data_IF_091532604004
#
_entry.id   IF_091532604004
#
_cell.length_a   1.000
_cell.length_b   1.000
_cell.length_c   1.000
_cell.angle_alpha   90.00
_cell.angle_beta   90.00
_cell.angle_gamma   90.00
#
_symmetry.space_group_name_H-M   'P 1'
#
loop_
_entity.id
_entity.type
_entity.pdbx_description
1 polymer ?
#
# COMPACT_ATOMS: atom_id res chain seq x y z
N UNK A 1 -57.60 -27.21 -5.60
CA UNK A 1 -56.94 -26.64 -4.82
C UNK A 1 -55.91 -25.90 -5.88
N UNK A 2 -55.68 -24.57 -5.62
CA UNK A 2 -55.31 -23.97 -6.07
C UNK A 2 -53.90 -23.20 -4.93
N UNK A 3 -52.44 -23.79 -5.13
CA UNK A 3 -51.98 -23.39 -3.69
C UNK A 3 -51.10 -22.53 -5.13
N UNK A 4 -51.74 -20.97 -4.35
CA UNK A 4 -50.74 -19.74 -4.42
C UNK A 4 -49.61 -19.71 -3.84
N UNK A 5 -48.23 -19.93 -4.90
CA UNK A 5 -47.24 -19.62 -4.18
C UNK A 5 -46.68 -18.10 -5.53
N UNK A 6 -47.46 -17.59 -4.76
CA UNK A 6 -46.28 -15.90 -5.02
C UNK A 6 -46.15 -14.93 -4.40
N UNK A 7 -45.47 -15.71 -3.27
CA UNK A 7 -44.18 -14.75 -2.37
C UNK A 7 -43.07 -15.74 -2.08
N UNK A 8 -42.59 -16.43 -2.48
CA UNK A 8 -41.39 -17.16 -2.23
C UNK A 8 -40.20 -16.46 -3.30
N UNK A 9 -41.00 -16.41 -4.80
CA UNK A 9 -39.96 -16.27 -5.96
C UNK A 9 -39.83 -14.68 -5.95
N UNK A 10 -40.57 -13.72 -5.00
CA UNK A 10 -40.18 -12.40 -4.90
C UNK A 10 -39.32 -12.58 -3.58
N UNK A 11 -39.35 -13.07 -2.80
CA UNK A 11 -38.59 -12.78 -1.73
C UNK A 11 -36.88 -13.50 -2.34
N UNK A 12 -37.17 -14.29 -3.09
CA UNK A 12 -35.83 -14.84 -3.89
C UNK A 12 -34.77 -13.72 -4.67
N UNK A 13 -36.02 -12.65 -5.65
CA UNK A 13 -35.51 -11.63 -6.18
C UNK A 13 -34.97 -10.82 -5.57
N UNK A 14 -35.70 -10.35 -4.18
CA UNK A 14 -34.84 -9.31 -3.30
C UNK A 14 -33.87 -9.66 -2.78
N UNK A 15 -33.84 -11.04 -2.07
CA UNK A 15 -32.53 -11.65 -1.73
C UNK A 15 -31.01 -11.32 -2.52
N UNK A 16 -31.54 -12.02 -3.85
CA UNK A 16 -30.20 -11.74 -4.96
C UNK A 16 -30.07 -10.11 -5.23
N UNK A 17 -30.78 -9.66 -4.73
CA UNK A 17 -30.88 -8.00 -5.15
C UNK A 17 -30.09 -7.74 -4.07
N UNK A 18 -30.31 -8.09 -2.96
CA UNK A 18 -29.36 -7.81 -1.59
C UNK A 18 -28.58 -8.06 -1.77
N UNK A 19 -27.80 -9.43 -2.12
CA UNK A 19 -26.27 -9.94 -2.27
C UNK A 19 -25.72 -9.02 -3.23
N UNK A 20 -25.82 -8.51 -4.12
CA UNK A 20 -25.32 -8.01 -5.35
C UNK A 20 -24.86 -6.23 -4.51
N UNK A 21 -25.86 -6.05 -3.84
CA UNK A 21 -25.73 -4.56 -3.24
C UNK A 21 -24.23 -4.72 -2.28
N UNK A 22 -24.56 -5.87 -1.33
CA UNK A 22 -23.50 -5.92 -0.46
C UNK A 22 -22.19 -5.80 -1.58
N UNK A 23 -22.10 -7.04 -2.29
CA UNK A 23 -21.05 -7.00 -3.26
C UNK A 23 -20.41 -5.79 -3.69
N UNK A 24 -21.14 -4.94 -4.34
CA UNK A 24 -20.70 -3.96 -4.74
C UNK A 24 -20.61 -3.00 -3.67
N UNK A 25 -20.92 -2.85 -2.67
CA UNK A 25 -20.66 -2.03 -1.29
C UNK A 25 -19.26 -2.51 -0.86
N UNK A 26 -18.96 -3.53 -0.51
CA UNK A 26 -17.79 -4.38 0.31
C UNK A 26 -16.67 -3.95 -1.17
N UNK A 27 -17.01 -4.00 -2.36
CA UNK A 27 -15.84 -3.73 -3.44
C UNK A 27 -15.47 -2.60 -3.75
N UNK A 28 -16.64 -1.33 -3.51
CA UNK A 28 -16.45 0.20 -3.31
C UNK A 28 -15.59 0.53 -2.58
N UNK A 29 -15.73 -0.23 -0.91
CA UNK A 29 -15.14 0.21 0.03
C UNK A 29 -13.70 -0.24 -0.19
N UNK A 30 -13.18 -1.80 -0.99
CA UNK A 30 -11.90 -2.11 -1.16
C UNK A 30 -10.83 -0.95 -1.96
N UNK A 31 -12.40 -0.58 -3.07
CA UNK A 31 -10.98 0.20 -4.16
C UNK A 31 -11.06 1.63 -3.47
N UNK A 32 -11.73 1.82 -2.48
CA UNK A 32 -11.52 3.73 -1.76
C UNK A 32 -10.14 3.22 -1.05
N UNK A 33 -10.48 2.24 -0.32
CA UNK A 33 -9.16 1.84 0.68
C UNK A 33 -7.70 1.64 -0.45
N UNK A 34 -7.93 1.06 -1.33
CA UNK A 34 -6.33 1.18 -2.02
C UNK A 34 -6.29 2.11 -3.17
N UNK A 35 -7.00 2.27 -3.10
CA UNK A 35 -6.86 3.87 -3.72
C UNK A 35 -6.05 5.17 -2.76
N UNK A 36 -6.71 4.98 -1.42
CA UNK A 36 -6.10 5.95 -0.90
C UNK A 36 -4.89 5.15 -0.04
N UNK A 37 -4.13 4.18 -0.22
CA UNK A 37 -3.02 3.77 0.19
C UNK A 37 -1.99 4.04 -1.21
N UNK A 38 -2.28 4.02 -1.94
CA UNK A 38 -1.86 3.65 -3.40
C UNK A 38 -1.42 5.90 -3.48
N UNK A 39 -2.65 6.59 -3.20
CA UNK A 39 -2.01 7.64 -3.41
C UNK A 39 -1.33 8.29 -2.45
N UNK A 40 -1.58 8.13 -1.36
CA UNK A 40 -0.65 8.45 0.05
C UNK A 40 0.82 8.10 -0.64
N UNK A 41 0.89 6.69 -0.76
CA UNK A 41 2.31 6.01 -0.97
C UNK A 41 3.38 7.18 -2.15
N UNK A 42 2.51 7.36 -2.97
CA UNK A 42 2.88 7.83 -4.89
C UNK A 42 3.24 9.64 -3.55
N UNK A 43 2.16 10.26 -3.36
CA UNK A 43 2.52 11.43 -2.72
C UNK A 43 3.78 11.83 -2.10
N UNK A 44 3.57 10.42 -1.05
CA UNK A 44 5.01 11.08 -0.30
C UNK A 44 6.36 10.04 -0.86
N UNK A 45 6.56 9.43 -1.67
CA UNK A 45 7.44 9.18 -2.14
C UNK A 45 8.46 10.12 -2.91
N UNK A 46 9.84 9.64 -2.55
CA UNK A 46 10.84 11.05 -3.21
C UNK A 46 10.75 10.91 -4.33
N UNK A 47 10.59 12.45 -4.97
CA UNK A 47 11.32 12.91 -6.53
C UNK A 47 12.51 13.04 -6.26
N UNK A 48 13.02 11.85 -6.98
CA UNK A 48 14.48 11.98 -7.32
C UNK A 48 14.60 11.70 -9.27
N UNK A 49 14.49 10.39 -9.31
CA UNK A 49 14.14 10.06 -11.01
C UNK A 49 12.97 9.61 -11.01
N UNK A 50 12.09 9.45 -10.65
CA UNK A 50 10.70 9.37 -10.31
C UNK A 50 10.23 8.07 -10.44
N UNK A 51 11.37 7.19 -10.49
CA UNK A 51 11.54 5.24 -10.77
C UNK A 51 10.61 4.72 -9.22
N UNK A 52 10.69 5.88 -8.44
CA UNK A 52 10.06 5.03 -6.74
C UNK A 52 8.29 5.10 -6.88
N UNK A 53 7.84 6.09 -7.36
CA UNK A 53 6.92 6.18 -7.86
C UNK A 53 6.16 5.51 -9.00
N UNK A 54 6.88 5.59 -9.78
CA UNK A 54 6.24 4.77 -10.97
C UNK A 54 6.57 3.11 -10.52
N UNK A 55 7.01 2.73 -9.89
CA UNK A 55 7.17 1.17 -9.18
C UNK A 55 5.89 0.83 -8.37
N UNK A 56 5.20 1.71 -7.68
CA UNK A 56 4.51 1.83 -7.32
C UNK A 56 3.06 0.99 -8.07
N UNK A 57 2.59 0.22 -7.18
CA UNK A 57 1.19 -0.16 -8.51
C UNK A 57 0.18 -1.45 -7.37
N UNK A 58 -0.79 -1.19 -8.07
CA UNK A 58 -1.71 -2.23 -7.49
C UNK A 58 -3.05 -2.85 -8.49
N UNK A 59 -3.13 -4.24 -7.99
CA UNK A 59 -4.09 -5.38 -8.59
C UNK A 59 -5.46 -5.62 -7.61
N UNK A 60 -6.39 -5.78 -8.32
CA UNK A 60 -7.47 -6.57 -7.93
C UNK A 60 -7.40 -7.77 -8.03
N UNK A 61 -8.14 -8.46 -6.84
CA UNK A 61 -8.35 -10.28 -7.02
C UNK A 61 -9.24 -10.53 -6.47
N UNK A 62 -10.43 -11.45 -7.06
CA UNK A 62 -11.24 -12.19 -6.24
C UNK A 62 -12.25 -11.09 -6.95
N UNK A 63 -12.91 -11.13 -8.70
CA UNK A 63 -13.78 -10.31 -8.71
C UNK A 63 -13.65 -8.45 -8.03
N UNK A 64 -12.58 -8.29 -7.55
CA UNK A 64 -12.48 -6.79 -6.70
C UNK A 64 -12.49 -7.05 -5.39
N UNK A 65 -13.17 -8.35 -4.93
CA UNK A 65 -12.74 -8.53 -2.98
C UNK A 65 -11.84 -8.21 -2.82
N UNK A 66 -10.54 -8.19 -3.11
CA UNK A 66 -9.24 -8.20 -2.28
C UNK A 66 -8.50 -7.51 -3.08
N UNK A 67 -7.39 -6.98 -2.61
CA UNK A 67 -6.13 -5.86 -3.84
C UNK A 67 -5.62 -6.13 -3.18
N UNK A 68 -4.13 -6.29 -3.86
CA UNK A 68 -2.49 -6.09 -3.53
C UNK A 68 -2.03 -4.91 -4.14
N UNK A 69 -1.49 -4.10 -3.17
CA UNK A 69 -0.14 -2.81 -3.37
C UNK A 69 0.97 -3.33 -3.29
N UNK A 70 2.11 -3.20 -4.26
CA UNK A 70 3.50 -4.03 -4.34
C UNK A 70 4.00 -2.37 -4.24
N UNK A 71 5.35 -2.59 -3.83
CA UNK A 71 6.72 -1.39 -4.68
C UNK A 71 7.69 -1.96 -5.01
N UNK A 72 7.76 -2.08 -6.46
CA UNK A 72 8.72 -2.67 -6.83
C UNK A 72 10.47 -1.84 -7.17
N UNK A 73 10.73 -1.18 -6.49
CA UNK A 73 11.77 -0.39 -6.29
C UNK A 73 12.23 -1.15 -5.21
N UNK A 74 13.78 -1.64 -5.56
CA UNK A 74 14.50 -2.85 -4.90
C UNK A 74 14.66 -1.73 -3.17
N UNK A 75 15.41 -0.59 -3.80
CA UNK A 75 15.76 0.53 -2.94
C UNK A 75 14.76 1.13 -2.08
N UNK A 76 13.33 1.24 -1.80
CA UNK A 76 12.30 1.53 -1.62
C UNK A 76 12.97 0.96 0.01
N UNK A 77 13.00 0.11 0.75
CA UNK A 77 13.19 0.20 2.05
C UNK A 77 14.11 0.72 2.50
N UNK A 78 15.05 0.75 1.84
CA UNK A 78 15.93 1.59 2.19
C UNK A 78 15.66 3.52 2.26
N UNK A 79 15.30 3.39 1.58
CA UNK A 79 14.01 4.84 1.55
C UNK A 79 12.78 5.21 2.44
N UNK A 80 12.47 4.18 2.95
CA UNK A 80 11.50 3.92 4.01
C UNK A 80 11.94 4.29 5.74
N UNK A 81 13.48 3.59 6.00
CA UNK A 81 13.41 3.21 6.66
C UNK A 81 14.84 3.92 7.10
N UNK A 82 15.73 4.60 5.67
CA UNK A 82 16.89 5.11 5.69
C UNK A 82 18.23 3.93 5.96
N UNK A 83 19.29 4.69 5.77
CA UNK A 83 20.71 3.81 5.80
C UNK A 83 21.46 4.38 6.96
N UNK A 84 22.69 3.33 7.45
CA UNK A 84 23.86 3.51 8.14
C UNK A 84 23.06 4.35 9.28
N UNK A 85 23.74 5.08 9.79
CA UNK A 85 23.45 5.54 11.56
C UNK A 85 21.66 6.05 11.70
N UNK A 86 21.32 6.34 10.84
CA UNK A 86 20.07 6.86 10.70
C UNK A 86 18.71 5.95 10.28
N UNK A 87 19.25 4.49 10.13
CA UNK A 87 18.07 3.04 9.98
C UNK A 87 17.14 3.08 11.05
N UNK A 88 16.20 2.97 10.99
CA UNK A 88 14.91 2.66 11.87
C UNK A 88 14.38 1.76 12.14
N UNK A 89 14.41 0.98 10.72
CA UNK A 89 14.18 -0.45 10.27
C UNK A 89 14.15 -1.27 11.35
N UNK A 90 13.12 -2.74 11.09
CA UNK A 90 13.56 -3.75 11.63
C UNK A 90 15.15 -4.18 11.64
N UNK A 91 15.83 -4.09 12.65
CA UNK A 91 17.37 -4.74 12.59
C UNK A 91 17.82 -3.34 13.17
N UNK A 92 17.62 -1.95 12.96
CA UNK A 92 17.81 -0.62 13.27
C UNK A 92 19.49 -0.52 12.36
N UNK A 93 19.97 0.60 12.83
CA UNK A 93 21.38 0.75 12.93
C UNK A 93 22.49 -0.08 13.28
N UNK A 94 23.24 -0.99 12.48
CA UNK A 94 24.23 -1.93 12.71
C UNK A 94 25.71 -0.66 12.65
N UNK A 95 25.31 0.63 11.88
CA UNK A 95 26.42 1.12 11.80
C UNK A 95 27.17 2.08 12.98
N UNK A 96 27.88 1.80 13.52
CA UNK A 96 28.60 2.48 14.71
C UNK A 96 29.30 3.94 14.56
N UNK A 97 30.01 4.00 13.06
CA UNK A 97 30.74 5.08 12.91
C UNK A 97 30.08 5.48 11.57
N UNK A 98 29.93 6.55 11.36
CA UNK A 98 29.81 7.36 9.92
C UNK A 98 30.70 8.41 10.65
N UNK A 99 31.51 9.05 9.14
CA UNK A 99 31.20 8.67 7.88
C UNK A 99 32.34 7.44 7.52
N UNK A 100 31.52 6.39 6.40
CA UNK A 100 32.49 5.59 6.07
C UNK A 100 32.68 5.88 4.45
N UNK A 101 34.40 5.64 4.46
CA UNK A 101 35.00 5.72 3.40
C UNK A 101 34.85 4.91 2.50
N UNK A 102 35.04 4.75 1.15
CA UNK A 102 34.93 3.88 -0.10
C UNK A 102 35.53 4.26 -1.46
N UNK A 103 36.53 3.33 -1.88
CA UNK A 103 36.95 3.56 -3.38
C UNK A 103 36.20 3.07 -4.12
N UNK A 104 35.65 3.86 -5.09
CA UNK A 104 34.87 3.68 -6.23
C UNK A 104 35.39 3.10 -7.40
N UNK A 105 34.93 2.37 -8.51
CA UNK A 105 35.58 1.75 -9.92
C UNK A 105 36.48 2.77 -10.75
N UNK A 106 36.03 4.01 -10.31
CA UNK A 106 36.66 5.08 -10.81
C UNK A 106 37.75 5.31 -9.91
N UNK A 107 38.21 4.28 -9.06
CA UNK A 107 39.09 4.94 -8.15
C UNK A 107 39.08 6.18 -7.16
N UNK A 108 38.55 6.92 -7.15
CA UNK A 108 37.44 8.24 -6.90
C UNK A 108 37.73 7.86 -4.80
N UNK A 109 37.69 8.25 -3.75
CA UNK A 109 37.46 7.82 -2.50
C UNK A 109 35.87 8.83 -2.06
N UNK A 110 35.20 7.79 -2.06
CA UNK A 110 33.46 8.51 -1.91
C UNK A 110 33.70 8.06 -0.42
N UNK A 111 32.95 9.31 1.08
CA UNK A 111 32.53 9.15 1.87
C UNK A 111 31.03 9.44 1.86
N UNK A 112 30.33 8.48 2.89
CA UNK A 112 29.26 9.02 2.95
C UNK A 112 28.77 8.47 4.65
N UNK A 113 27.91 9.53 5.01
CA UNK A 113 27.04 9.12 6.00
C UNK A 113 25.33 8.88 6.69
N UNK A 114 25.55 8.18 5.34
CA UNK A 114 24.06 7.62 5.34
C UNK A 114 23.08 7.96 4.93
N UNK A 115 21.82 7.80 4.73
CA UNK A 115 20.25 8.53 4.38
C UNK A 115 19.21 8.72 5.22
N UNK A 116 18.72 9.88 5.57
CA UNK A 116 17.65 9.47 6.40
C UNK A 116 16.40 8.73 6.10
N UNK A 117 15.35 8.48 6.93
CA UNK A 117 14.68 7.47 6.23
C UNK A 117 13.33 8.95 5.98
N UNK A 118 12.73 8.67 5.06
CA UNK A 118 11.46 9.42 3.99
C UNK A 118 10.70 8.44 4.10
N UNK A 119 9.72 8.12 5.07
CA UNK A 119 8.65 7.25 4.79
C UNK A 119 7.49 8.10 3.76
N UNK A 120 7.09 6.63 3.32
CA UNK A 120 6.40 7.03 2.30
C UNK A 120 5.27 5.52 2.43
N UNK A 121 5.36 4.58 2.41
CA UNK A 121 5.09 3.25 2.94
C UNK A 121 3.80 2.93 3.99
N UNK A 122 4.54 2.97 5.84
CA UNK A 122 3.76 3.05 6.52
C UNK A 122 3.12 4.14 6.80
N UNK A 123 3.14 5.51 6.40
CA UNK A 123 2.14 6.83 6.62
C UNK A 123 1.05 6.31 5.89
N UNK A 124 0.99 5.42 4.41
CA UNK A 124 -0.21 5.38 3.26
C UNK A 124 -0.56 3.89 4.25
N UNK A 125 -0.10 2.86 4.56
CA UNK A 125 -0.54 1.83 5.40
C UNK A 125 -2.28 2.61 6.27
N UNK A 126 -1.10 3.60 7.36
CA UNK A 126 -2.08 4.09 8.40
C UNK A 126 -3.38 5.00 8.11
N UNK A 127 -3.27 5.37 6.62
CA UNK A 127 -4.22 6.48 6.03
C UNK A 127 -5.13 5.73 5.24
N UNK A 128 -4.66 4.42 4.70
CA UNK A 128 -5.33 3.25 4.83
C UNK A 128 -6.27 2.63 5.17
N UNK A 129 -5.73 2.50 6.62
CA UNK A 129 -6.37 1.19 7.65
C UNK A 129 -7.60 2.63 8.18
N UNK A 130 -7.14 3.81 8.46
CA UNK A 130 -8.77 4.88 8.58
C UNK A 130 -9.13 5.03 8.03
N UNK A 131 -9.22 4.77 6.16
CA UNK A 131 -10.21 4.84 5.42
C UNK A 131 -11.12 3.84 5.45
N UNK A 132 -10.16 2.06 5.74
CA UNK A 132 -11.13 0.70 5.97
C UNK A 132 -12.11 1.25 7.02
N UNK A 133 -11.54 1.76 8.22
CA UNK A 133 -12.38 1.58 9.74
C UNK A 133 -13.44 2.39 9.57
N UNK A 134 -13.43 3.71 8.82
CA UNK A 134 -14.33 4.73 8.80
C UNK A 134 -15.32 4.38 7.48
N UNK A 135 -15.22 3.34 6.41
CA UNK A 135 -16.34 2.95 5.60
C UNK A 135 -16.91 1.82 5.94
N UNK A 136 -16.40 0.67 6.84
CA UNK A 136 -16.98 -0.50 7.18
C UNK A 136 -17.64 -0.23 8.62
N UNK A 137 -17.24 0.48 8.93
CA UNK A 137 -18.26 0.76 10.60
C UNK A 137 -19.33 1.34 10.48
#
# INVERSE_FOLDING_TARGET
MAKVKYGADSMVVELDKFDKKIEEWVKKGIAKTTTKIYNTAVALAPVDLGFLEESIDFKYFDGGLSSVISVGADYAIYVEYGTGIYATGPGGSRATKIPWSFKGDDGEWYTTYGQAPQPFWNPAIDAGRKTFEQYFS
#
